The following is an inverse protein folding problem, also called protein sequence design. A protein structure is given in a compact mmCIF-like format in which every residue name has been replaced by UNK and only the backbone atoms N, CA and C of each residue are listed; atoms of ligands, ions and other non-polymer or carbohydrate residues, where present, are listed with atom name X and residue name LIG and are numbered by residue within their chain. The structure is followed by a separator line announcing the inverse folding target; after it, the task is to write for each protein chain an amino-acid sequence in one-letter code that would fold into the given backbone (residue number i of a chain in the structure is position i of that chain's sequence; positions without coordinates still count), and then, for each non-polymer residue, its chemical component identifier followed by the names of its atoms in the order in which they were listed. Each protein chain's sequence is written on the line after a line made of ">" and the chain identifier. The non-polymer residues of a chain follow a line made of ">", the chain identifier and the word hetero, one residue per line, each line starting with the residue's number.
data_IF_579648682960
#
_entry.id   IF_579648682960
#
_cell.length_a   1.000
_cell.length_b   1.000
_cell.length_c   1.000
_cell.angle_alpha   90.00
_cell.angle_beta   90.00
_cell.angle_gamma   90.00
#
_symmetry.space_group_name_H-M   'P 1'
#
loop_
_entity.id
_entity.type
_entity.pdbx_description
1 polymer ?
#
# COMPACT_ATOMS: atom_id res chain seq x y z
N UNK A 1 -3.32 -3.63 -8.92
CA UNK A 1 -3.97 -4.58 -8.63
C UNK A 1 -5.54 -4.91 -7.96
N UNK A 2 -5.57 -4.35 -6.76
CA UNK A 2 -6.48 -4.32 -6.04
C UNK A 2 -6.80 -5.81 -4.88
N UNK A 3 -5.85 -6.16 -4.49
CA UNK A 3 -5.63 -6.87 -3.39
C UNK A 3 -5.18 -6.26 -2.36
N UNK A 4 -5.08 -4.70 -2.19
CA UNK A 4 -4.49 -4.48 -0.43
C UNK A 4 -5.43 -2.79 -0.99
N UNK A 5 -6.27 -2.63 0.08
CA UNK A 5 -6.93 -1.01 -0.35
C UNK A 5 -5.67 -0.15 -0.09
N UNK A 6 -5.90 1.00 -0.68
CA UNK A 6 -5.27 2.07 -0.79
C UNK A 6 -4.88 2.92 0.71
N UNK A 7 -5.82 2.90 1.26
CA UNK A 7 -6.07 3.52 2.86
C UNK A 7 -5.18 2.72 3.37
N UNK A 8 -4.19 1.60 3.52
CA UNK A 8 -3.46 0.86 4.27
C UNK A 8 -1.98 1.35 3.51
N UNK A 9 -1.58 1.77 2.87
CA UNK A 9 -0.54 2.03 2.15
C UNK A 9 -0.09 3.61 2.88
N UNK A 10 0.75 4.26 3.29
CA UNK A 10 1.36 5.35 4.01
C UNK A 10 1.46 6.28 2.50
N UNK A 11 1.12 7.52 3.01
CA UNK A 11 0.98 8.94 2.13
C UNK A 11 2.06 8.91 1.22
N UNK A 12 1.81 9.13 -0.06
CA UNK A 12 2.60 9.55 -1.32
C UNK A 12 2.67 10.40 -1.81
N UNK A 13 2.24 11.45 -0.85
CA UNK A 13 1.73 13.11 -1.23
C UNK A 13 2.40 13.76 -2.61
N UNK A 14 1.74 13.76 -3.98
CA UNK A 14 2.40 14.36 -5.42
C UNK A 14 2.33 15.99 -5.07
N UNK A 15 1.48 16.34 -3.94
CA UNK A 15 1.61 17.66 -4.25
C UNK A 15 3.13 18.40 -3.65
N UNK A 16 4.23 17.66 -2.97
CA UNK A 16 5.17 17.74 -2.39
C UNK A 16 6.09 18.28 -3.51
N UNK A 17 5.79 17.74 -4.95
CA UNK A 17 6.75 18.40 -5.95
C UNK A 17 6.02 20.23 -6.27
N UNK A 18 4.90 20.16 -6.04
CA UNK A 18 4.39 21.37 -6.02
C UNK A 18 5.27 22.84 -5.26
N UNK A 19 6.18 22.25 -4.36
CA UNK A 19 6.80 23.09 -3.52
C UNK A 19 8.40 23.42 -4.23
N UNK A 20 8.17 24.90 -3.71
CA UNK A 20 9.74 25.75 -3.97
C UNK A 20 11.00 24.92 -4.30
N UNK A 21 11.73 24.93 -5.17
CA UNK A 21 12.97 23.84 -5.19
C UNK A 21 14.12 24.58 -3.82
N UNK A 22 13.80 25.81 -3.37
CA UNK A 22 14.44 26.01 -1.97
C UNK A 22 14.24 24.97 -0.38
N UNK A 23 12.96 24.49 -0.89
CA UNK A 23 12.07 23.59 0.20
C UNK A 23 13.15 22.59 0.80
N UNK A 24 13.45 22.01 2.01
CA UNK A 24 14.50 21.29 2.14
C UNK A 24 14.06 19.64 1.33
N UNK A 25 12.39 19.75 2.00
CA UNK A 25 11.88 18.37 1.51
C UNK A 25 11.54 18.39 0.41
N UNK A 26 11.82 19.00 -0.84
CA UNK A 26 11.78 19.59 -2.03
C UNK A 26 12.20 17.79 -2.93
N UNK A 27 11.46 17.02 -3.63
CA UNK A 27 12.18 15.77 -4.55
C UNK A 27 12.77 15.86 -5.49
N UNK A 28 13.37 16.90 -6.15
CA UNK A 28 14.03 17.58 -6.24
C UNK A 28 15.90 17.66 -6.02
N UNK A 29 15.62 17.49 -4.53
CA UNK A 29 17.05 17.18 -3.56
C UNK A 29 16.86 15.84 -3.24
N UNK A 30 16.31 14.55 -4.09
CA UNK A 30 16.47 13.89 -2.99
C UNK A 30 17.44 12.92 -4.01
N UNK A 31 17.81 12.20 -3.98
CA UNK A 31 18.77 10.51 -4.86
C UNK A 31 18.08 10.34 -5.82
N UNK A 32 18.30 10.27 -7.01
CA UNK A 32 18.28 10.25 -8.39
C UNK A 32 17.12 9.25 -8.78
N UNK A 33 17.70 7.71 -8.37
CA UNK A 33 16.77 6.43 -8.29
C UNK A 33 15.74 7.01 -7.07
N UNK A 34 15.98 7.55 -6.08
CA UNK A 34 14.43 7.73 -5.56
C UNK A 34 13.55 8.26 -5.76
N UNK A 35 13.75 9.33 -6.67
CA UNK A 35 12.85 10.13 -7.18
C UNK A 35 12.20 9.84 -8.50
N UNK A 36 13.06 8.74 -9.20
CA UNK A 36 12.55 8.43 -9.86
C UNK A 36 11.20 6.96 -10.19
N UNK A 37 11.31 6.43 -8.88
CA UNK A 37 10.72 5.73 -8.57
C UNK A 37 9.10 6.30 -7.62
N UNK A 38 9.67 7.38 -7.02
CA UNK A 38 8.24 7.79 -5.62
C UNK A 38 7.21 8.84 -6.82
N UNK A 39 8.03 9.44 -7.85
CA UNK A 39 7.36 10.14 -8.86
C UNK A 39 6.18 9.17 -9.60
N UNK A 40 6.11 8.50 -9.73
CA UNK A 40 5.64 7.35 -11.03
C UNK A 40 4.51 7.08 -9.32
N UNK A 41 4.80 6.57 -8.55
CA UNK A 41 4.08 5.80 -6.95
C UNK A 41 3.33 6.84 -7.03
N UNK A 42 3.39 8.37 -6.54
CA UNK A 42 3.00 9.49 -6.20
C UNK A 42 1.63 9.92 -6.82
N UNK A 43 2.05 9.46 -8.27
CA UNK A 43 0.73 9.97 -9.07
C UNK A 43 -0.09 8.72 -9.39
N UNK A 44 0.27 7.26 -8.93
CA UNK A 44 -0.89 6.09 -8.87
C UNK A 44 -1.34 6.12 -7.24
N UNK A 45 -0.72 6.97 -6.42
CA UNK A 45 -1.65 7.49 -5.12
C UNK A 45 -2.49 8.89 -5.01
N UNK A 46 -1.94 9.16 -5.81
CA UNK A 46 -3.31 10.19 -6.06
C UNK A 46 -4.59 9.71 -6.98
N UNK A 47 -4.12 9.19 -8.18
CA UNK A 47 -5.38 8.75 -8.35
C UNK A 47 -6.25 8.05 -8.25
N UNK A 48 -5.65 6.83 -7.08
CA UNK A 48 -5.61 5.72 -6.41
C UNK A 48 -6.24 4.49 -7.55
N UNK A 49 -5.35 4.45 -8.37
CA UNK A 49 -5.29 3.19 -9.37
C UNK A 49 -5.37 2.38 -8.93
N UNK A 50 -6.62 1.63 -9.49
CA UNK A 50 -6.95 0.12 -9.06
C UNK A 50 -6.94 -0.39 -10.45
N UNK A 51 -6.62 -1.54 -10.93
CA UNK A 51 -7.06 -2.35 -12.01
C UNK A 51 -8.92 -2.65 -11.45
N UNK A 52 -8.91 -2.13 -13.40
CA UNK A 52 -10.52 -2.05 -13.67
C UNK A 52 -11.58 -3.22 -13.31
N UNK A 53 -10.93 -4.66 -13.61
CA UNK A 53 -11.76 -5.54 -13.18
C UNK A 53 -11.57 -6.33 -11.97
N UNK A 54 -10.66 -5.59 -10.79
CA UNK A 54 -9.86 -6.23 -9.74
C UNK A 54 -11.28 -7.03 -8.74
N UNK A 55 -12.81 -6.13 -8.55
CA UNK A 55 -13.72 -7.11 -7.93
C UNK A 55 -14.38 -8.39 -8.68
N UNK A 56 -14.04 -8.12 -9.85
CA UNK A 56 -14.85 -9.65 -10.86
C UNK A 56 -14.24 -10.21 -11.23
N UNK A 57 -12.73 -9.99 -11.33
CA UNK A 57 -11.43 -11.02 -11.32
C UNK A 57 -11.36 -12.18 -10.59
N UNK A 58 -11.55 -13.29 -11.35
CA UNK A 58 -11.33 -14.49 -10.36
C UNK A 58 -10.03 -14.76 -9.49
N UNK A 59 -8.87 -14.30 -10.08
CA UNK A 59 -7.58 -14.28 -9.53
C UNK A 59 -7.42 -13.34 -8.37
N UNK A 60 -8.15 -12.36 -8.71
CA UNK A 60 -8.01 -11.39 -7.75
C UNK A 60 -8.50 -11.32 -6.75
N UNK A 61 -9.63 -12.23 -6.46
CA UNK A 61 -10.39 -13.07 -5.49
C UNK A 61 -9.53 -14.08 -4.72
N UNK A 62 -9.59 -14.67 -5.72
CA UNK A 62 -8.36 -16.00 -4.86
C UNK A 62 -6.97 -15.27 -4.28
N UNK A 63 -6.39 -14.65 -5.16
CA UNK A 63 -5.23 -13.44 -3.93
C UNK A 63 -5.76 -13.00 -3.10
N UNK A 64 -6.60 -12.52 -2.89
CA UNK A 64 -7.47 -11.69 -1.54
C UNK A 64 -7.95 -12.58 -0.54
N UNK A 65 -8.23 -14.03 -0.47
CA UNK A 65 -7.94 -15.28 0.13
C UNK A 65 -6.81 -16.13 0.74
N UNK A 66 -6.09 -16.02 -0.14
CA UNK A 66 -4.43 -16.79 -0.15
C UNK A 66 -3.65 -15.75 0.47
N UNK A 67 -3.63 -14.58 0.33
CA UNK A 67 -2.47 -13.35 1.08
C UNK A 67 -3.04 -13.06 2.38
N UNK A 68 -4.34 -13.26 2.72
CA UNK A 68 -5.13 -12.71 3.75
C UNK A 68 -5.95 -13.65 4.49
N UNK A 69 -6.08 -15.08 4.07
CA UNK A 69 -6.33 -16.08 5.02
C UNK A 69 -5.12 -16.22 6.39
N UNK A 70 -6.16 -15.83 7.77
CA UNK A 70 -5.62 -16.10 8.84
C UNK A 70 -4.65 -17.66 8.60
N UNK A 71 -3.28 -17.63 8.75
CA UNK A 71 -2.47 -18.28 10.09
C UNK A 71 -2.72 -18.00 11.28
N UNK A 72 -4.04 -18.70 12.49
CA UNK A 72 -4.10 -18.17 13.68
C UNK A 72 -2.49 -17.99 13.75
N UNK A 73 -2.44 -16.86 14.51
CA UNK A 73 -1.23 -16.80 15.88
C UNK A 73 -1.27 -17.76 16.84
N UNK A 74 -0.06 -18.92 17.19
CA UNK A 74 -0.55 -19.45 17.96
C UNK A 74 -0.78 -19.45 19.68
N UNK A 75 -1.96 -18.22 19.66
CA UNK A 75 -2.69 -17.99 20.58
C UNK A 75 -4.47 -18.26 21.02
N UNK A 76 -4.23 -19.28 19.71
CA UNK A 76 -5.73 -19.49 20.13
C UNK A 76 -6.96 -19.05 19.69
N UNK A 77 -7.13 -17.66 19.60
CA UNK A 77 -7.89 -16.59 19.10
C UNK A 77 -8.09 -16.92 17.20
N UNK A 78 -9.24 -17.74 17.18
CA UNK A 78 -9.98 -17.69 15.75
C UNK A 78 -10.10 -16.50 15.11
N UNK A 79 -9.28 -15.50 14.98
CA UNK A 79 -9.83 -14.43 14.03
C UNK A 79 -9.63 -14.68 12.49
N UNK A 80 -10.36 -14.95 11.79
CA UNK A 80 -10.04 -15.47 10.68
C UNK A 80 -10.88 -13.89 10.04
N UNK A 81 -9.16 -13.16 9.85
CA UNK A 81 -9.80 -12.04 8.97
C UNK A 81 -9.93 -11.90 7.96
N UNK A 82 -11.65 -11.79 7.06
CA UNK A 82 -11.56 -12.27 5.91
C UNK A 82 -11.19 -10.71 5.40
N UNK A 83 -10.55 -10.09 3.77
CA UNK A 83 -10.00 -9.40 3.47
C UNK A 83 -11.59 -7.97 3.73
N UNK A 84 -12.13 -8.12 3.47
CA UNK A 84 -13.15 -7.07 3.80
C UNK A 84 -13.16 -6.63 5.56
N UNK A 85 -12.86 -7.92 6.48
CA UNK A 85 -12.92 -7.46 7.77
C UNK A 85 -11.75 -6.60 8.26
N UNK A 86 -10.40 -6.20 7.35
CA UNK A 86 -8.89 -5.71 7.71
C UNK A 86 -9.34 -4.36 7.76
N UNK A 87 -8.85 -3.47 9.11
CA UNK A 87 -9.03 -2.31 9.39
C UNK A 87 -7.63 -1.71 8.51
N UNK A 88 -7.93 -1.26 7.27
CA UNK A 88 -6.66 -0.90 6.69
C UNK A 88 -5.72 0.54 7.49
N UNK A 89 -6.85 0.88 7.55
CA UNK A 89 -6.28 2.33 8.42
C UNK A 89 -4.91 2.08 9.14
N UNK A 90 -4.95 1.01 10.12
CA UNK A 90 -4.29 0.68 11.07
C UNK A 90 -2.73 -0.53 10.36
N UNK A 91 -2.95 -0.98 9.09
CA UNK A 91 -1.95 -1.52 8.72
C UNK A 91 -0.55 -0.69 8.14
N UNK A 92 -0.90 0.35 7.93
CA UNK A 92 0.34 1.51 7.48
C UNK A 92 1.71 1.53 7.98
N UNK A 93 1.53 0.97 9.53
CA UNK A 93 2.96 0.67 10.28
C UNK A 93 3.44 -0.64 10.67
N UNK A 94 2.27 -1.94 10.11
CA UNK A 94 2.78 -2.96 10.24
C UNK A 94 3.31 -3.44 9.04
N UNK A 95 5.01 -3.76 9.22
CA UNK A 95 6.04 -3.92 8.61
C UNK A 95 6.68 -5.71 9.39
N UNK A 96 6.31 -6.86 8.82
CA UNK A 96 7.08 -7.65 9.77
C UNK A 96 8.81 -7.42 9.68
N UNK A 97 9.09 -7.50 10.75
CA UNK A 97 10.67 -7.87 11.22
C UNK A 97 11.27 -8.00 9.85
N UNK A 98 12.62 -7.68 9.78
CA UNK A 98 13.65 -8.49 8.49
C UNK A 98 13.99 -9.51 9.56
N UNK A 99 13.55 -11.06 8.39
CA UNK A 99 14.44 -11.86 8.71
C UNK A 99 15.95 -11.82 7.83
N UNK A 100 16.77 -11.89 9.11
CA UNK A 100 18.10 -12.05 9.49
C UNK A 100 19.00 -13.03 8.60
#
# INVERSE_FOLDING_TARGET
>A
LGCMEWEGHNSVPPEIWLLPNWFPFHPGRMWCHARMVYLPMGYCYGSRFVYEHAETDVIVQALRKELYCSHGDGNGDDYGTTYAKIPWTKTRHMVAEMDN
#
